data_IF_869160553714
#
_entry.id   IF_869160553714
#
_cell.length_a   1.000
_cell.length_b   1.000
_cell.length_c   1.000
_cell.angle_alpha   90.00
_cell.angle_beta   90.00
_cell.angle_gamma   90.00
#
_symmetry.space_group_name_H-M   'P 1'
#
loop_
_entity.id
_entity.type
_entity.pdbx_description
1 polymer ?
#
# COMPACT_ATOMS: atom_id res chain seq x y z
N UNK A 1 2.52 -21.46 42.76
CA UNK A 1 1.82 -21.13 42.35
C UNK A 1 2.38 -20.42 41.09
N UNK A 2 2.45 -20.91 39.71
CA UNK A 2 3.44 -20.60 38.53
C UNK A 2 2.63 -20.02 37.76
N UNK A 3 2.77 -18.53 37.33
CA UNK A 3 2.36 -17.36 36.58
C UNK A 3 2.73 -17.84 35.15
N UNK A 4 1.89 -18.82 34.22
CA UNK A 4 2.18 -18.46 32.96
C UNK A 4 2.26 -16.92 32.20
N UNK A 5 3.45 -16.79 31.96
CA UNK A 5 3.38 -15.66 30.61
C UNK A 5 3.32 -16.49 29.41
N UNK A 6 2.11 -15.96 28.72
CA UNK A 6 2.10 -16.23 27.72
C UNK A 6 3.20 -15.32 26.64
N UNK A 7 3.92 -15.97 26.28
CA UNK A 7 4.86 -15.76 25.10
C UNK A 7 4.10 -15.45 23.61
N UNK A 8 3.72 -14.04 23.91
CA UNK A 8 3.20 -13.36 22.56
C UNK A 8 4.98 -13.97 20.98
N UNK A 9 4.12 -14.35 20.24
CA UNK A 9 5.33 -15.10 19.01
C UNK A 9 5.71 -13.87 18.37
N UNK A 10 7.13 -13.79 18.10
CA UNK A 10 8.38 -12.98 17.11
C UNK A 10 7.80 -13.47 16.10
N UNK A 11 7.24 -13.31 15.00
CA UNK A 11 7.20 -13.09 13.86
C UNK A 11 6.67 -12.22 12.67
N UNK A 12 7.38 -10.54 13.04
CA UNK A 12 6.50 -10.06 12.15
C UNK A 12 7.99 -9.32 11.04
N UNK A 13 8.08 -9.80 10.03
CA UNK A 13 9.62 -9.33 9.38
C UNK A 13 9.92 -8.56 8.66
N UNK A 14 8.77 -7.66 8.20
CA UNK A 14 8.46 -6.50 7.30
C UNK A 14 7.53 -5.19 7.76
N UNK A 15 7.02 -6.10 9.16
CA UNK A 15 6.24 -4.84 9.17
C UNK A 15 6.50 -4.35 10.26
N UNK A 16 7.93 -4.27 11.29
CA UNK A 16 8.16 -3.55 12.88
C UNK A 16 8.96 -2.95 12.73
N UNK A 17 8.93 -1.66 11.86
CA UNK A 17 9.42 -0.44 11.80
C UNK A 17 8.17 0.20 12.07
N UNK A 18 7.27 -0.10 13.08
CA UNK A 18 6.43 0.96 13.95
C UNK A 18 7.28 1.91 14.36
N UNK A 19 8.37 3.36 13.69
CA UNK A 19 8.22 4.35 13.99
C UNK A 19 6.85 4.70 14.79
N UNK A 20 6.62 4.91 16.40
CA UNK A 20 5.23 5.88 16.79
C UNK A 20 5.04 7.33 15.62
N UNK A 21 3.93 6.40 14.81
CA UNK A 21 4.18 6.98 13.64
C UNK A 21 2.65 8.54 14.21
N UNK A 22 3.15 9.51 14.76
CA UNK A 22 2.87 10.62 14.51
C UNK A 22 2.41 10.98 13.17
N UNK A 23 0.88 10.66 12.43
CA UNK A 23 0.80 11.00 11.12
C UNK A 23 0.55 12.93 11.24
N UNK A 24 1.54 13.25 10.98
CA UNK A 24 1.90 14.40 10.48
C UNK A 24 0.38 14.50 9.17
N UNK A 25 -0.73 14.53 9.22
CA UNK A 25 -2.03 14.73 8.16
C UNK A 25 -2.48 16.39 8.49
N UNK A 26 -2.80 16.89 7.88
CA UNK A 26 -3.72 18.18 8.01
C UNK A 26 -4.58 17.98 6.94
N UNK A 27 -5.95 18.26 7.20
CA UNK A 27 -6.87 17.99 6.77
C UNK A 27 -7.96 19.61 6.04
N UNK A 28 -7.99 20.05 5.18
CA UNK A 28 -8.34 21.17 4.59
C UNK A 28 -9.99 20.65 4.28
N UNK A 29 -11.08 22.03 4.59
CA UNK A 29 -11.86 21.33 3.63
C UNK A 29 -12.43 22.72 2.84
N UNK A 30 -13.04 22.15 2.14
CA UNK A 30 -13.83 23.17 0.55
C UNK A 30 -13.66 24.21 1.09
N UNK A 31 -14.16 25.28 1.96
CA UNK A 31 -14.54 26.89 1.66
C UNK A 31 -13.76 27.84 2.41
N UNK A 32 -13.24 27.31 2.77
CA UNK A 32 -11.70 27.83 4.14
C UNK A 32 -10.78 27.36 3.76
N UNK A 33 -10.28 26.05 3.77
CA UNK A 33 -8.95 25.16 3.70
C UNK A 33 -8.48 25.53 2.86
N UNK A 34 -8.69 25.23 1.65
CA UNK A 34 -7.39 25.22 0.00
C UNK A 34 -8.43 25.69 -1.37
N UNK A 35 -8.09 26.05 -2.07
CA UNK A 35 -7.84 26.38 -3.62
C UNK A 35 -6.93 25.75 -4.56
N UNK A 36 -7.49 25.66 -5.50
CA UNK A 36 -5.94 25.46 -6.56
C UNK A 36 -6.34 26.24 -7.30
N UNK A 37 -5.37 27.24 -7.91
CA UNK A 37 -4.85 27.64 -9.16
C UNK A 37 -3.83 28.27 -9.90
N UNK A 38 -3.88 27.72 -10.83
CA UNK A 38 -2.39 27.91 -11.55
C UNK A 38 -1.06 26.70 -10.96
N UNK A 39 -1.27 26.15 -11.30
CA UNK A 39 -0.63 25.12 -10.37
C UNK A 39 -0.40 25.33 -8.93
N UNK A 40 -1.06 25.71 -8.37
CA UNK A 40 -0.35 26.20 -6.53
C UNK A 40 -1.43 25.91 -6.08
N UNK A 41 -1.42 25.13 -4.92
CA UNK A 41 -2.34 24.97 -3.91
C UNK A 41 -2.67 26.04 -2.66
N UNK A 42 -3.43 26.54 -2.78
CA UNK A 42 -3.47 27.30 -1.71
C UNK A 42 -4.05 27.12 -0.47
N UNK A 43 -3.56 27.00 0.60
CA UNK A 43 -3.88 26.53 1.73
C UNK A 43 -4.50 28.16 3.10
N UNK A 44 -5.27 27.73 4.02
CA UNK A 44 -5.64 28.57 5.25
C UNK A 44 -4.51 28.85 6.00
N UNK A 45 -3.64 30.29 6.17
CA UNK A 45 -2.50 30.21 6.96
C UNK A 45 -1.12 29.82 6.64
N UNK A 46 -1.11 29.01 5.61
CA UNK A 46 -0.03 28.72 4.88
C UNK A 46 0.28 29.56 3.25
N UNK A 47 -0.67 29.73 2.52
CA UNK A 47 -0.88 30.76 1.26
C UNK A 47 -0.51 29.45 0.14
N UNK A 48 0.16 30.00 -1.02
CA UNK A 48 0.00 29.48 -2.05
C UNK A 48 1.46 28.17 -2.38
N UNK A 49 1.19 27.01 -2.59
CA UNK A 49 3.00 26.20 -2.71
C UNK A 49 2.50 25.95 -4.11
N UNK A 50 3.24 25.82 -4.95
CA UNK A 50 3.79 24.56 -5.81
C UNK A 50 3.67 23.36 -6.14
N UNK A 51 2.66 22.92 -6.45
CA UNK A 51 2.47 21.70 -6.29
C UNK A 51 2.80 20.77 -7.68
N UNK A 52 2.63 19.32 -7.79
CA UNK A 52 2.70 18.72 -9.03
C UNK A 52 1.18 17.91 -9.25
N UNK A 53 0.67 18.71 -9.93
CA UNK A 53 -0.70 17.92 -9.72
C UNK A 53 -0.54 16.32 -11.36
N UNK A 54 -0.92 15.14 -10.78
CA UNK A 54 -0.74 14.51 -11.10
C UNK A 54 -2.12 13.91 -11.99
N UNK A 55 -3.02 14.28 -11.85
CA UNK A 55 -4.48 14.47 -12.34
C UNK A 55 -5.13 15.32 -12.31
N UNK A 56 -5.88 15.58 -13.18
CA UNK A 56 -7.22 17.30 -12.67
C UNK A 56 -8.27 16.34 -12.02
N UNK A 57 -8.76 17.39 -10.61
CA UNK A 57 -9.63 16.58 -10.08
C UNK A 57 -11.30 16.75 -10.98
N UNK A 58 -11.54 15.63 -11.50
CA UNK A 58 -13.35 15.71 -11.54
C UNK A 58 -14.39 16.38 -10.57
N UNK A 59 -15.12 16.79 -11.29
CA UNK A 59 -16.43 17.26 -10.11
C UNK A 59 -16.10 18.13 -9.06
N UNK A 60 -16.99 18.43 -7.85
CA UNK A 60 -16.73 19.22 -6.90
C UNK A 60 -15.94 18.86 -6.02
N UNK A 61 -14.64 19.62 -5.36
CA UNK A 61 -13.74 19.60 -4.46
C UNK A 61 -14.38 19.50 -3.14
N UNK A 62 -13.84 17.90 -2.39
CA UNK A 62 -14.48 18.30 -0.49
C UNK A 62 -12.99 18.29 0.33
N UNK A 63 -12.63 18.04 0.10
CA UNK A 63 -11.10 18.39 1.06
C UNK A 63 -9.86 17.62 0.40
N UNK A 64 -8.82 18.87 0.99
CA UNK A 64 -7.42 18.07 0.44
C UNK A 64 -6.71 18.16 2.09
N UNK A 65 -6.63 16.80 2.08
CA UNK A 65 -5.48 15.97 3.06
C UNK A 65 -4.07 15.96 2.56
N UNK A 66 -3.59 16.85 3.66
CA UNK A 66 -1.89 17.03 3.52
C UNK A 66 -1.27 16.09 4.35
N UNK A 67 -0.18 15.14 3.10
CA UNK A 67 0.28 14.02 4.15
C UNK A 67 2.00 14.23 4.38
N UNK A 68 3.03 13.64 5.04
CA UNK A 68 3.69 13.45 4.70
C UNK A 68 4.34 12.27 4.82
N UNK A 69 5.49 11.28 3.85
CA UNK A 69 6.34 10.25 3.72
C UNK A 69 7.12 10.66 3.70
N UNK A 70 8.32 9.64 4.67
CA UNK A 70 9.44 9.95 5.40
C UNK A 70 9.88 11.77 4.80
N UNK A 71 9.84 12.05 3.88
CA UNK A 71 10.66 12.95 3.09
C UNK A 71 9.91 13.72 1.97
N UNK A 72 8.64 12.97 1.70
CA UNK A 72 7.61 13.84 0.08
C UNK A 72 6.44 14.22 0.67
N UNK A 73 6.35 15.27 0.55
CA UNK A 73 4.78 15.69 1.11
C UNK A 73 3.68 15.35 -0.20
N UNK A 74 2.51 14.89 0.00
CA UNK A 74 1.61 14.72 -0.87
C UNK A 74 0.25 15.56 -0.37
N UNK A 75 -0.60 15.85 -1.43
CA UNK A 75 -2.11 16.21 -0.55
C UNK A 75 -3.11 15.31 -2.15
N UNK A 76 -3.88 14.57 -1.00
CA UNK A 76 -4.90 13.97 -1.65
C UNK A 76 -6.27 14.53 -1.48
N UNK A 77 -6.71 15.11 -2.70
CA UNK A 77 -8.16 16.21 -2.86
C UNK A 77 -9.46 14.68 -3.07
N UNK A 78 -10.14 14.79 -2.27
CA UNK A 78 -11.56 14.16 -2.34
C UNK A 78 -12.36 14.59 -3.04
N UNK A 79 -12.88 14.62 -3.90
CA UNK A 79 -14.08 14.91 -4.57
C UNK A 79 -15.08 14.45 -4.87
N UNK A 80 -16.39 14.92 -5.48
CA UNK A 80 -17.85 14.79 -5.83
C UNK A 80 -17.68 14.17 -7.20
N UNK A 81 -17.78 13.20 -7.82
CA UNK A 81 -18.11 13.62 -9.19
C UNK A 81 -19.26 13.70 -9.94
N UNK A 82 -20.31 13.81 -8.83
CA UNK A 82 -21.78 13.48 -9.19
C UNK A 82 -22.12 12.11 -9.81
N UNK A 83 -21.34 11.28 -9.92
CA UNK A 83 -21.87 10.04 -10.61
C UNK A 83 -22.58 9.31 -9.34
N UNK A 84 -23.92 9.06 -9.94
CA UNK A 84 -24.74 7.93 -8.32
C UNK A 84 -24.06 6.96 -8.55
N UNK A 85 -24.05 6.18 -7.05
CA UNK A 85 -23.58 4.61 -7.59
C UNK A 85 -24.11 3.52 -8.13
N UNK A 86 -23.34 3.28 -9.38
CA UNK A 86 -24.22 2.32 -10.29
C UNK A 86 -24.54 1.38 -9.30
N UNK A 87 -25.60 1.03 -9.31
CA UNK A 87 -26.02 -0.69 -9.02
C UNK A 87 -25.60 -1.57 -9.96
N UNK A 88 -24.63 -1.60 -10.01
CA UNK A 88 -24.27 -3.56 -11.43
C UNK A 88 -24.57 -4.53 -10.51
N UNK A 89 -25.91 -4.78 -10.93
CA UNK A 89 -26.93 -5.63 -10.89
C UNK A 89 -25.43 -6.87 -11.45
N UNK A 90 -24.89 -8.09 -10.54
CA UNK A 90 -23.86 -8.44 -10.84
C UNK A 90 -24.22 -9.29 -11.89
N UNK A 91 -23.79 -8.54 -12.98
CA UNK A 91 -23.99 -9.93 -14.42
C UNK A 91 -22.50 -10.63 -14.09
N UNK A 92 -23.05 -12.27 -13.73
CA UNK A 92 -21.91 -13.33 -13.87
C UNK A 92 -21.54 -14.45 -15.01
N UNK A 93 -21.79 -13.51 -15.92
CA UNK A 93 -21.12 -13.97 -17.16
C UNK A 93 -19.61 -14.33 -17.42
N UNK A 94 -18.89 -13.98 -17.12
CA UNK A 94 -17.27 -13.65 -16.72
C UNK A 94 -16.88 -14.07 -15.82
N UNK A 95 -17.02 -15.40 -14.65
CA UNK A 95 -16.54 -15.77 -13.67
C UNK A 95 -15.03 -16.26 -13.82
N UNK A 96 -14.07 -15.46 -13.21
CA UNK A 96 -12.78 -16.28 -12.88
C UNK A 96 -12.26 -16.61 -11.84
N UNK A 97 -11.24 -17.37 -11.23
CA UNK A 97 -10.95 -17.60 -10.63
C UNK A 97 -9.41 -17.76 -10.11
N UNK A 98 -9.02 -16.91 -9.06
CA UNK A 98 -7.66 -16.88 -8.68
C UNK A 98 -7.03 -17.47 -8.35
N UNK A 99 -5.71 -18.19 -8.31
CA UNK A 99 -4.72 -18.71 -7.57
C UNK A 99 -3.56 -17.63 -7.13
N UNK A 100 -2.81 -17.59 -6.17
CA UNK A 100 -2.17 -16.91 -5.73
C UNK A 100 -0.70 -17.38 -5.73
N UNK A 101 -0.15 -17.92 -6.46
CA UNK A 101 0.55 -18.80 -6.65
C UNK A 101 2.44 -18.15 -5.76
N UNK A 102 2.80 -19.32 -5.41
CA UNK A 102 4.02 -18.97 -4.39
C UNK A 102 5.15 -17.93 -5.54
N UNK A 103 5.08 -17.96 -6.54
CA UNK A 103 6.32 -16.72 -7.37
C UNK A 103 5.76 -15.60 -7.72
N UNK A 104 5.16 -15.13 -7.08
CA UNK A 104 4.71 -13.63 -7.30
C UNK A 104 3.93 -13.38 -8.21
N UNK A 105 2.87 -14.06 -8.68
CA UNK A 105 2.14 -14.43 -9.85
C UNK A 105 0.66 -14.48 -9.59
N UNK A 106 -0.32 -14.24 -10.32
CA UNK A 106 -1.74 -14.28 -9.81
C UNK A 106 -2.15 -15.47 -11.21
N UNK A 107 -2.70 -17.15 -11.29
CA UNK A 107 -2.82 -17.21 -12.08
C UNK A 107 -4.11 -17.84 -12.26
N UNK A 108 -5.07 -17.25 -13.14
CA UNK A 108 -6.79 -17.38 -13.52
C UNK A 108 -6.86 -18.81 -14.08
N UNK A 109 -7.90 -18.72 -13.53
CA UNK A 109 -8.83 -20.32 -14.22
C UNK A 109 -8.58 -20.68 -15.66
N UNK A 110 -8.37 -19.64 -16.66
CA UNK A 110 -8.28 -19.87 -17.75
C UNK A 110 -7.06 -19.84 -18.10
N UNK A 111 -5.60 -19.97 -17.42
CA UNK A 111 -4.41 -20.04 -18.21
C UNK A 111 -3.76 -18.96 -18.26
N UNK A 112 -4.20 -17.45 -17.62
CA UNK A 112 -3.86 -16.49 -17.53
C UNK A 112 -2.41 -16.17 -16.39
N UNK A 113 -1.63 -15.81 -16.53
CA UNK A 113 -0.83 -15.51 -15.64
C UNK A 113 -0.36 -14.17 -15.45
N UNK A 114 -0.81 -13.72 -14.68
CA UNK A 114 -0.42 -12.32 -14.35
C UNK A 114 0.71 -12.12 -13.44
N UNK A 115 2.24 -11.99 -14.18
CA UNK A 115 3.53 -12.23 -13.37
C UNK A 115 3.74 -10.77 -13.00
N UNK A 116 4.58 -10.46 -11.32
CA UNK A 116 5.43 -9.31 -11.12
C UNK A 116 6.92 -9.30 -11.93
N UNK A 117 6.91 -9.03 -12.86
CA UNK A 117 7.89 -8.73 -13.06
C UNK A 117 9.31 -8.56 -12.28
N UNK A 118 9.04 -7.88 -10.89
CA UNK A 118 10.37 -7.10 -10.18
C UNK A 118 10.84 -8.44 -9.36
N UNK A 119 12.10 -8.60 -9.42
CA UNK A 119 13.29 -9.01 -8.81
C UNK A 119 13.04 -8.25 -7.36
N UNK A 120 13.01 -8.30 -5.97
CA UNK A 120 13.20 -8.39 -4.96
C UNK A 120 14.41 -8.46 -4.27
N UNK A 121 15.25 -9.69 -4.80
CA UNK A 121 15.97 -9.51 -4.05
C UNK A 121 17.13 -8.54 -3.87
N UNK A 122 17.53 -7.69 -4.83
CA UNK A 122 18.45 -6.88 -4.20
C UNK A 122 18.13 -6.05 -3.65
N UNK A 123 16.98 -5.96 -3.49
CA UNK A 123 16.11 -4.68 -2.61
C UNK A 123 15.96 -5.16 -1.19
N UNK A 124 15.54 -6.47 -1.57
CA UNK A 124 15.65 -6.96 0.58
C UNK A 124 17.02 -6.86 1.16
N UNK A 125 18.02 -7.15 0.11
CA UNK A 125 19.46 -7.42 0.32
C UNK A 125 19.63 -6.08 0.80
N UNK A 126 19.57 -4.80 0.13
CA UNK A 126 19.70 -3.60 1.13
C UNK A 126 19.45 -3.07 1.71
N UNK A 127 17.51 -3.63 2.22
CA UNK A 127 17.25 -3.60 3.42
C UNK A 127 17.71 -4.18 4.71
N UNK A 128 18.27 -5.15 4.28
CA UNK A 128 18.89 -5.97 5.73
C UNK A 128 20.45 -5.84 6.25
N UNK A 129 21.08 -4.99 4.46
CA UNK A 129 22.13 -4.20 4.99
C UNK A 129 21.77 -3.15 5.94
N UNK A 130 20.56 -2.26 5.49
CA UNK A 130 20.30 -1.16 6.38
C UNK A 130 19.69 -1.04 7.54
N UNK A 131 19.49 -2.50 7.86
CA UNK A 131 18.69 -2.72 9.51
C UNK A 131 19.72 -3.19 10.01
N UNK A 132 21.06 -3.74 9.57
CA UNK A 132 21.92 -4.20 10.39
C UNK A 132 22.94 -3.05 10.77
N UNK A 133 23.38 -2.07 10.05
CA UNK A 133 23.46 -0.64 9.93
C UNK A 133 23.06 -0.24 11.48
N UNK A 134 21.35 -0.11 11.13
CA UNK A 134 20.93 0.82 12.04
C UNK A 134 21.11 0.79 13.60
N UNK A 135 20.96 -0.64 13.52
CA UNK A 135 20.80 -1.75 14.39
C UNK A 135 22.41 -1.61 15.40
N UNK A 136 23.45 -1.02 14.58
CA UNK A 136 25.12 -1.38 15.16
C UNK A 136 24.88 0.15 15.75
N UNK A 137 24.61 1.09 15.00
CA UNK A 137 24.45 2.74 15.17
C UNK A 137 23.79 3.35 16.87
N UNK A 138 24.56 4.19 17.63
CA UNK A 138 24.18 4.37 18.80
C UNK A 138 23.19 5.41 18.90
N UNK A 139 21.91 4.76 19.85
CA UNK A 139 20.87 5.33 19.87
C UNK A 139 21.16 6.97 20.04
N UNK A 140 19.68 7.50 19.22
CA UNK A 140 19.61 8.92 18.93
C UNK A 140 20.76 9.71 18.60
N UNK A 141 21.91 8.96 17.68
CA UNK A 141 22.97 9.84 16.87
C UNK A 141 22.42 10.15 15.64
N UNK A 142 22.72 11.53 15.00
CA UNK A 142 22.70 11.56 13.61
C UNK A 142 22.98 10.77 12.66
N UNK A 143 24.01 9.94 12.83
CA UNK A 143 23.94 9.21 11.96
C UNK A 143 23.22 7.57 12.00
N UNK A 144 22.32 7.07 13.19
CA UNK A 144 21.63 7.09 13.13
C UNK A 144 20.29 7.27 13.03
N UNK A 145 19.69 8.63 12.95
CA UNK A 145 18.98 9.19 12.01
C UNK A 145 18.91 8.93 10.52
N UNK A 146 19.95 9.24 10.07
CA UNK A 146 20.64 9.41 8.38
C UNK A 146 20.07 7.95 7.72
N UNK A 147 20.42 6.85 8.87
CA UNK A 147 20.40 5.38 8.68
C UNK A 147 18.92 4.94 8.26
N UNK A 148 18.16 5.45 9.57
CA UNK A 148 17.07 5.15 9.52
C UNK A 148 15.92 5.92 8.35
N UNK A 149 16.33 7.06 7.87
CA UNK A 149 15.48 7.65 6.82
C UNK A 149 15.79 6.87 5.54
N UNK A 150 16.95 6.41 5.65
CA UNK A 150 17.96 5.71 3.79
C UNK A 150 16.77 4.29 4.20
N UNK A 151 16.51 3.58 5.21
CA UNK A 151 15.61 2.40 5.74
C UNK A 151 14.67 2.37 5.09
N UNK A 152 14.14 3.16 5.63
CA UNK A 152 12.29 3.75 5.22
C UNK A 152 12.17 4.17 4.34
N UNK A 153 13.09 5.04 3.13
CA UNK A 153 13.06 5.05 2.00
C UNK A 153 13.20 3.86 1.07
N UNK A 154 14.46 2.57 1.59
CA UNK A 154 14.17 1.67 0.87
C UNK A 154 13.17 1.08 0.62
N UNK A 155 12.39 0.83 2.23
CA UNK A 155 10.93 0.34 2.06
C UNK A 155 10.09 0.59 1.50
N UNK A 156 9.73 2.33 1.32
CA UNK A 156 8.74 2.57 1.01
C UNK A 156 9.10 2.28 -0.88
N UNK A 157 10.44 2.33 -1.72
CA UNK A 157 10.50 1.73 -2.73
C UNK A 157 9.78 0.29 -3.18
N UNK A 158 9.86 -0.30 -2.36
CA UNK A 158 9.53 -2.17 -2.10
C UNK A 158 7.67 -1.69 -2.23
N UNK A 159 7.54 -1.18 -1.13
CA UNK A 159 5.15 -0.99 -0.83
C UNK A 159 4.97 -0.50 -2.24
N UNK A 160 5.73 0.96 -2.96
CA UNK A 160 5.43 1.61 -4.04
C UNK A 160 5.39 0.41 -5.16
N UNK A 161 6.05 -0.28 -5.31
CA UNK A 161 5.73 -0.99 -6.23
C UNK A 161 5.04 -2.16 -6.18
N UNK A 162 4.71 -2.91 -4.86
CA UNK A 162 3.94 -4.22 -4.73
C UNK A 162 2.30 -3.34 -4.91
N UNK A 163 2.22 -2.12 -4.68
CA UNK A 163 1.01 -1.43 -5.01
C UNK A 163 0.89 -1.35 -6.11
N UNK A 164 1.54 -0.78 -6.84
CA UNK A 164 2.12 -0.41 -8.41
C UNK A 164 1.21 -1.97 -9.01
N UNK A 165 1.97 -2.85 -8.84
CA UNK A 165 1.22 -4.52 -9.41
C UNK A 165 0.09 -4.43 -8.82
N UNK A 166 -0.65 -4.39 -7.41
CA UNK A 166 -1.78 -4.60 -7.04
C UNK A 166 -3.22 -3.88 -8.00
N UNK A 167 -2.45 -2.17 -8.53
CA UNK A 167 -3.59 -1.23 -8.75
C UNK A 167 -3.86 -1.94 -10.37
N UNK A 168 -2.44 -2.21 -10.70
CA UNK A 168 -2.44 -2.59 -12.29
C UNK A 168 -3.33 -4.06 -12.63
N UNK A 169 -3.29 -5.21 -12.02
CA UNK A 169 -3.61 -6.40 -11.77
C UNK A 169 -5.05 -5.88 -11.31
N UNK A 170 -5.53 -5.32 -10.63
CA UNK A 170 -6.96 -4.70 -10.08
C UNK A 170 -7.46 -4.21 -10.83
N UNK A 171 -7.15 -3.46 -11.87
CA UNK A 171 -7.85 -2.71 -12.88
C UNK A 171 -8.04 -3.55 -14.62
N UNK A 172 -7.15 -4.65 -14.51
CA UNK A 172 -6.82 -5.58 -15.60
C UNK A 172 -8.21 -6.52 -15.63
N UNK A 173 -7.99 -6.89 -13.82
CA UNK A 173 -9.19 -7.74 -13.53
C UNK A 173 -10.36 -7.30 -13.29
N UNK A 174 -11.00 -6.07 -13.14
CA UNK A 174 -12.22 -5.27 -12.79
C UNK A 174 -12.75 -5.16 -14.49
N UNK A 175 -11.87 -4.34 -15.33
CA UNK A 175 -12.04 -4.40 -16.84
C UNK A 175 -12.01 -5.35 -17.35
N UNK A 176 -11.56 -6.74 -17.31
CA UNK A 176 -12.04 -7.80 -17.62
C UNK A 176 -13.51 -9.04 -17.56
N UNK A 177 -13.12 -8.58 -16.31
CA UNK A 177 -13.85 -10.02 -15.26
C UNK A 177 -15.02 -9.30 -14.82
N UNK A 178 -16.53 -9.97 -14.46
CA UNK A 178 -17.50 -9.62 -13.94
C UNK A 178 -17.59 -10.17 -11.94
N UNK A 179 -16.97 -11.53 -12.16
CA UNK A 179 -16.89 -12.29 -11.24
C UNK A 179 -16.06 -12.27 -10.76
N UNK A 180 -15.06 -12.50 -9.67
CA UNK A 180 -13.68 -12.67 -9.14
C UNK A 180 -13.82 -13.54 -7.68
N UNK A 181 -13.48 -14.84 -8.04
CA UNK A 181 -13.27 -15.65 -7.35
C UNK A 181 -11.77 -16.01 -6.48
N UNK A 182 -11.77 -15.88 -5.22
CA UNK A 182 -10.51 -15.84 -4.34
C UNK A 182 -10.80 -17.34 -3.43
N UNK A 183 -9.23 -18.00 -3.49
CA UNK A 183 -9.39 -19.02 -2.39
C UNK A 183 -9.30 -18.31 -1.14
N UNK A 184 -9.57 -19.00 -0.19
CA UNK A 184 -9.33 -18.91 1.39
C UNK A 184 -7.76 -19.69 1.61
N UNK A 185 -7.13 -18.83 1.70
CA UNK A 185 -5.52 -19.34 1.92
C UNK A 185 -5.37 -19.40 3.48
N UNK A 186 -5.20 -20.20 4.25
CA UNK A 186 -4.54 -20.17 5.51
C UNK A 186 -3.55 -19.88 5.49
N UNK A 187 -3.06 -18.42 5.63
CA UNK A 187 -1.92 -17.84 5.25
C UNK A 187 -0.81 -18.16 6.80
N UNK A 188 -1.63 -18.28 8.05
CA UNK A 188 -0.72 -18.01 9.32
C UNK A 188 -0.14 -19.68 8.83
N UNK A 189 -1.04 -20.57 8.64
CA UNK A 189 -0.10 -21.74 8.56
C UNK A 189 0.99 -22.24 7.48
N UNK A 190 0.58 -21.32 6.46
CA UNK A 190 1.53 -21.24 5.42
C UNK A 190 2.96 -20.56 5.44
N UNK A 191 2.98 -18.99 6.52
CA UNK A 191 4.07 -18.88 6.89
C UNK A 191 4.73 -19.39 7.68
N UNK A 192 4.53 -20.44 8.11
CA UNK A 192 5.19 -21.30 9.45
C UNK A 192 6.69 -21.54 8.64
N UNK A 193 6.55 -22.00 7.45
CA UNK A 193 8.08 -22.12 6.49
C UNK A 193 8.64 -20.42 6.06
N UNK A 194 9.80 -20.45 7.07
CA UNK A 194 11.10 -19.25 7.29
C UNK A 194 11.31 -18.56 6.05
N UNK A 195 11.26 -20.36 4.55
CA UNK A 195 12.16 -19.80 3.19
C UNK A 195 10.99 -19.73 2.45
N UNK A 196 10.27 -19.99 2.96
CA UNK A 196 8.66 -19.49 1.92
C UNK A 196 8.00 -18.45 2.74
N UNK A 197 7.74 -18.26 3.71
CA UNK A 197 6.99 -16.96 4.15
C UNK A 197 7.42 -15.13 3.66
N UNK A 198 8.07 -14.83 3.16
CA UNK A 198 8.59 -13.73 2.83
C UNK A 198 7.65 -13.48 1.41
N UNK A 199 8.11 -14.48 0.57
CA UNK A 199 7.09 -14.61 -0.71
C UNK A 199 5.64 -14.92 -0.17
N UNK A 200 5.30 -15.55 0.49
CA UNK A 200 4.01 -16.08 0.79
C UNK A 200 2.71 -14.57 1.88
N UNK A 201 3.88 -13.93 2.18
CA UNK A 201 3.54 -12.83 3.07
C UNK A 201 2.93 -11.47 1.85
N UNK A 202 3.97 -11.32 0.81
CA UNK A 202 4.49 -10.80 -0.24
C UNK A 202 2.77 -10.82 -0.70
N UNK A 203 2.62 -12.05 -1.09
CA UNK A 203 0.92 -12.88 -1.98
C UNK A 203 -0.18 -12.68 -1.52
N UNK A 204 0.02 -12.76 0.27
CA UNK A 204 -1.19 -11.97 1.03
C UNK A 204 -1.73 -10.88 0.55
N UNK A 205 -0.40 -10.04 0.92
CA UNK A 205 -0.91 -8.30 0.86
C UNK A 205 -1.18 -8.26 -0.82
N UNK A 206 -0.83 -8.94 -1.59
CA UNK A 206 -1.70 -8.53 -3.03
C UNK A 206 -2.90 -9.17 -2.86
N UNK A 207 -3.19 -10.10 -2.54
CA UNK A 207 -4.83 -10.76 -2.87
C UNK A 207 -5.63 -10.42 -1.65
N UNK A 208 -5.24 -9.79 -0.16
CA UNK A 208 -6.13 -8.83 0.21
C UNK A 208 -6.23 -7.39 0.15
N UNK A 209 -5.38 -6.74 -1.14
CA UNK A 209 -5.61 -5.81 -1.60
C UNK A 209 -6.81 -5.50 -2.84
N UNK A 210 -6.07 -6.63 -3.25
CA UNK A 210 -7.25 -6.84 -4.56
C UNK A 210 -8.76 -7.34 -3.83
N UNK A 211 -8.75 -8.30 -3.27
CA UNK A 211 -10.41 -8.32 -2.34
C UNK A 211 -10.93 -6.88 -1.99
N UNK A 212 -10.26 -5.65 -1.20
CA UNK A 212 -10.41 -4.31 -1.25
C UNK A 212 -10.87 -3.86 -2.24
N UNK A 213 -9.96 -3.59 -3.29
CA UNK A 213 -10.28 -2.98 -4.34
C UNK A 213 -11.69 -3.60 -5.58
N UNK A 214 -11.48 -5.00 -5.08
CA UNK A 214 -12.40 -5.39 -6.31
C UNK A 214 -13.97 -5.63 -6.23
N UNK A 215 -14.12 -6.15 -4.94
CA UNK A 215 -15.33 -6.33 -3.58
C UNK A 215 -15.95 -4.37 -2.97
N UNK A 216 -17.23 -4.62 -3.77
CA UNK A 216 -18.12 -3.56 -3.09
C UNK A 216 -17.74 -3.17 -1.71
N UNK A 217 -17.84 -2.72 -0.62
CA UNK A 217 -17.11 -2.74 0.89
C UNK A 217 -18.65 -2.56 1.05
N UNK A 218 -19.46 -3.84 1.37
CA UNK A 218 -20.63 -3.93 2.38
C UNK A 218 -20.63 -3.34 3.52
#
# INVERSE_FOLDING_TARGET
MTRHIRRFSKNIWVSKIQAKREVHSSTYPQYRGFRIRDNKLALSHIGAIKFKMHRIPIGKLKTCTIIIDIDQWYCYIATDDGIEEIDVKADTNKPVRIDVGLLNSLTLSNGKVIQNSLDFEAQVTKIKHLQKSLSRKQKDSKNREKVKISLAKACRKIRRQRDDFVHKASKLLADEYTLIVFEKLNINNMVKNHSLASAIMDICHLGKKLREYTLPTT
#
